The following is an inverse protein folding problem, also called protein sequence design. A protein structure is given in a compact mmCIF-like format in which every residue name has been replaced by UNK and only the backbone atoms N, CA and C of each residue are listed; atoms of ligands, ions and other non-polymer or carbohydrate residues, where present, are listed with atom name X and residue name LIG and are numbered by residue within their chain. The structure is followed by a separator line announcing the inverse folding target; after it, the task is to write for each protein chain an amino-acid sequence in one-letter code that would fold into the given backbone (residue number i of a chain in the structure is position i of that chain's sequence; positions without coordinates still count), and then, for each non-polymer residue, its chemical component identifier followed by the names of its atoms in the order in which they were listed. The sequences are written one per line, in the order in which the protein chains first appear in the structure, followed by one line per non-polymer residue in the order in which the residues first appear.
data_IF_601540559977
#
_entry.id   IF_601540559977
#
_cell.length_a   1.000
_cell.length_b   1.000
_cell.length_c   1.000
_cell.angle_alpha   90.00
_cell.angle_beta   90.00
_cell.angle_gamma   90.00
#
_symmetry.space_group_name_H-M   'P 1'
#
loop_
_entity.id
_entity.type
_entity.pdbx_description
1 polymer ?
#
# COMPACT_ATOMS: atom_id res chain seq x y z
N UNK A 1 13.47 4.71 37.56
CA UNK A 1 14.17 4.05 38.82
C UNK A 1 14.11 2.51 38.75
N UNK A 2 12.88 2.61 39.24
CA UNK A 2 12.25 1.08 40.66
C UNK A 2 12.48 -0.11 38.62
N UNK A 3 11.55 0.59 38.18
CA UNK A 3 11.07 0.03 36.89
C UNK A 3 12.36 -0.95 35.64
N UNK A 4 13.07 0.03 35.76
CA UNK A 4 14.18 -0.71 34.95
C UNK A 4 15.45 -1.72 36.01
N UNK A 5 15.40 -1.34 37.38
CA UNK A 5 15.89 -2.11 38.25
C UNK A 5 15.08 -3.50 38.37
N UNK A 6 14.37 -3.18 37.94
CA UNK A 6 12.59 -4.70 38.22
C UNK A 6 12.94 -5.62 36.98
N UNK A 7 12.69 -4.39 35.60
CA UNK A 7 13.27 -5.26 34.56
C UNK A 7 14.75 -6.22 34.09
N UNK A 8 15.82 -5.55 34.87
CA UNK A 8 16.78 -5.44 34.93
C UNK A 8 17.37 -6.89 35.58
N UNK A 9 16.66 -7.36 36.87
CA UNK A 9 16.63 -8.67 37.61
C UNK A 9 15.43 -9.00 37.17
N UNK A 10 14.47 -9.42 36.57
CA UNK A 10 13.63 -10.49 35.77
C UNK A 10 14.58 -10.89 34.29
N UNK A 11 15.05 -10.13 33.85
CA UNK A 11 16.29 -10.03 32.36
C UNK A 11 17.30 -11.65 32.97
N UNK A 12 18.05 -11.09 34.66
CA UNK A 12 18.99 -11.83 35.02
C UNK A 12 18.31 -13.65 35.26
N UNK A 13 17.30 -13.48 35.59
CA UNK A 13 16.77 -14.73 35.96
C UNK A 13 16.35 -15.49 34.84
N UNK A 14 15.40 -14.89 34.03
CA UNK A 14 15.30 -15.37 32.96
C UNK A 14 15.78 -15.92 32.05
N UNK A 15 17.18 -15.11 31.53
CA UNK A 15 18.45 -15.18 30.64
C UNK A 15 19.47 -16.57 30.75
N UNK A 16 19.24 -16.92 32.26
CA UNK A 16 20.15 -18.56 32.41
C UNK A 16 19.24 -19.44 31.88
N UNK A 17 18.11 -19.69 31.62
CA UNK A 17 17.43 -20.96 30.98
C UNK A 17 17.33 -20.79 29.82
N UNK A 18 17.37 -19.31 28.94
CA UNK A 18 16.57 -18.79 27.61
C UNK A 18 18.04 -19.04 26.64
N UNK A 19 17.30 -19.93 25.60
CA UNK A 19 18.18 -20.77 24.80
C UNK A 19 19.02 -19.75 23.75
N UNK A 20 20.40 -20.18 23.48
CA UNK A 20 20.67 -19.38 22.75
C UNK A 20 20.86 -18.97 21.33
N UNK A 21 20.06 -19.80 20.78
CA UNK A 21 19.71 -19.71 19.60
C UNK A 21 18.54 -18.71 19.45
N UNK A 22 17.58 -18.59 20.75
CA UNK A 22 16.38 -17.54 20.54
C UNK A 22 16.77 -16.12 20.38
N UNK A 23 18.20 -15.82 21.82
CA UNK A 23 19.18 -14.83 22.04
C UNK A 23 19.40 -14.51 20.85
N UNK A 24 20.13 -15.44 19.68
CA UNK A 24 20.66 -14.61 18.38
C UNK A 24 19.25 -14.07 17.90
N UNK A 25 18.74 -15.36 17.23
CA UNK A 25 17.52 -14.42 16.54
C UNK A 25 16.90 -13.15 16.75
N UNK A 26 16.50 -12.89 18.62
CA UNK A 26 16.10 -11.47 19.04
C UNK A 26 17.51 -10.58 18.80
N UNK A 27 18.67 -10.54 18.93
CA UNK A 27 20.08 -9.98 18.35
C UNK A 27 19.49 -9.20 16.77
N UNK A 28 19.43 -10.62 16.11
CA UNK A 28 19.65 -10.06 14.36
C UNK A 28 18.03 -9.61 14.41
N UNK A 29 17.31 -9.60 15.01
CA UNK A 29 15.40 -8.70 15.05
C UNK A 29 15.76 -7.36 15.24
N UNK A 30 16.66 -7.17 16.20
CA UNK A 30 16.72 -6.22 16.78
C UNK A 30 17.95 -4.83 15.85
N UNK A 31 18.97 -5.74 15.20
CA UNK A 31 20.14 -5.19 14.35
C UNK A 31 19.31 -5.20 13.22
N UNK A 32 18.35 -5.74 12.82
CA UNK A 32 17.75 -5.10 11.40
C UNK A 32 16.80 -3.89 11.21
N UNK A 33 16.84 -3.78 12.02
CA UNK A 33 16.25 -2.48 12.55
C UNK A 33 17.38 -0.97 12.93
N UNK A 34 17.85 -1.45 14.01
CA UNK A 34 19.09 -0.57 14.50
C UNK A 34 20.33 -0.42 13.55
N UNK A 35 20.93 -1.84 12.88
CA UNK A 35 22.08 -1.82 12.18
C UNK A 35 21.52 -2.13 11.08
N UNK A 36 20.87 -1.55 10.37
CA UNK A 36 20.77 -2.05 8.72
C UNK A 36 21.34 -1.85 7.62
N UNK A 37 21.47 -3.36 7.00
CA UNK A 37 22.74 -3.28 5.79
C UNK A 37 21.91 -3.61 4.74
N UNK A 38 20.71 -3.33 4.09
CA UNK A 38 19.94 -3.28 2.82
C UNK A 38 20.18 -1.44 2.67
N UNK A 39 20.32 -1.38 1.12
CA UNK A 39 20.14 -0.25 0.58
C UNK A 39 19.25 0.29 -0.04
N UNK A 40 18.69 1.44 0.17
CA UNK A 40 17.55 1.50 -0.93
C UNK A 40 18.10 3.08 -1.94
N UNK A 41 17.60 1.94 -3.44
CA UNK A 41 18.49 2.54 -4.46
C UNK A 41 17.26 3.41 -4.65
N UNK A 42 17.66 5.09 -4.53
CA UNK A 42 17.18 6.81 -4.66
C UNK A 42 16.97 6.47 -5.90
N UNK A 43 17.80 6.25 -6.99
CA UNK A 43 17.65 6.96 -8.08
C UNK A 43 16.74 6.08 -8.82
N UNK A 44 16.76 4.74 -8.76
CA UNK A 44 15.76 3.90 -9.34
C UNK A 44 14.32 4.01 -8.81
N UNK A 45 14.61 3.92 -7.46
CA UNK A 45 12.90 4.62 -7.01
C UNK A 45 12.34 6.16 -7.35
N UNK A 46 13.14 7.15 -7.91
CA UNK A 46 12.61 8.46 -8.23
C UNK A 46 12.20 8.12 -9.77
N UNK A 47 12.95 7.59 -10.36
CA UNK A 47 12.62 7.23 -11.94
C UNK A 47 11.42 6.21 -12.19
N UNK A 48 11.10 5.28 -11.19
CA UNK A 48 9.78 4.32 -10.82
C UNK A 48 8.79 5.33 -10.69
N UNK A 49 8.96 6.09 -9.47
CA UNK A 49 7.94 7.60 -9.13
C UNK A 49 7.65 7.95 -10.25
N UNK A 50 8.76 8.91 -11.12
CA UNK A 50 8.16 9.30 -12.24
C UNK A 50 7.69 8.44 -13.47
N UNK A 51 7.79 7.01 -13.85
CA UNK A 51 7.28 6.53 -14.58
C UNK A 51 5.47 6.16 -14.43
N UNK A 52 5.62 5.89 -12.95
CA UNK A 52 3.97 6.25 -12.17
C UNK A 52 3.15 6.90 -12.77
N UNK A 53 3.87 8.28 -12.33
CA UNK A 53 3.24 9.58 -12.24
C UNK A 53 2.82 10.00 -13.85
N UNK A 54 3.51 9.40 -14.97
CA UNK A 54 3.64 9.65 -16.35
C UNK A 54 2.61 8.41 -16.62
N UNK A 55 2.09 7.52 -16.32
CA UNK A 55 1.24 6.42 -16.36
C UNK A 55 -0.06 6.64 -16.17
N UNK A 56 0.17 7.45 -14.95
CA UNK A 56 -1.43 8.02 -14.66
C UNK A 56 -1.57 9.13 -15.84
N UNK A 57 -0.54 9.91 -15.86
CA UNK A 57 -1.30 10.93 -16.44
C UNK A 57 -1.81 10.74 -17.44
N UNK A 58 -0.72 9.45 -18.77
CA UNK A 58 -1.88 9.20 -19.88
C UNK A 58 -3.06 9.26 -19.89
N UNK A 59 -2.98 8.07 -18.91
CA UNK A 59 -4.45 7.23 -18.74
C UNK A 59 -5.40 8.58 -18.25
N UNK A 60 -5.63 9.61 -17.75
CA UNK A 60 -6.17 10.99 -17.70
C UNK A 60 -6.21 11.57 -19.12
N UNK A 61 -5.64 11.66 -19.67
CA UNK A 61 -5.42 12.42 -20.89
C UNK A 61 -6.60 11.91 -22.17
N UNK A 62 -6.15 10.36 -22.00
CA UNK A 62 -6.70 9.43 -23.01
C UNK A 62 -8.04 9.26 -22.62
N UNK A 63 -8.61 9.59 -21.55
CA UNK A 63 -10.19 9.41 -20.98
C UNK A 63 -10.56 10.60 -21.36
N UNK A 64 -10.04 11.48 -21.23
CA UNK A 64 -10.34 13.09 -21.52
C UNK A 64 -11.02 13.35 -20.41
N UNK A 65 -10.26 13.29 -19.03
CA UNK A 65 -11.50 12.97 -17.12
C UNK A 65 -10.20 13.58 -16.05
N UNK A 66 -10.83 14.21 -15.66
CA UNK A 66 -9.98 14.93 -14.70
C UNK A 66 -10.03 14.08 -13.22
N UNK A 67 -8.95 13.97 -12.73
CA UNK A 67 -8.82 13.40 -11.46
C UNK A 67 -9.82 13.50 -10.23
N UNK A 68 -10.81 14.46 -10.46
CA UNK A 68 -11.64 15.10 -9.02
C UNK A 68 -13.15 14.30 -9.67
N UNK A 69 -13.42 13.80 -11.07
CA UNK A 69 -14.05 13.33 -11.56
C UNK A 69 -13.65 11.87 -11.21
N UNK A 70 -13.13 11.16 -11.32
CA UNK A 70 -12.55 10.12 -11.31
C UNK A 70 -12.55 9.29 -9.61
N UNK A 71 -11.84 9.95 -8.88
CA UNK A 71 -12.23 10.18 -7.69
C UNK A 71 -13.15 9.88 -6.65
N UNK A 72 -14.22 10.94 -7.34
CA UNK A 72 -15.59 11.01 -6.73
C UNK A 72 -16.58 10.10 -7.21
N UNK A 73 -17.38 8.92 -6.52
CA UNK A 73 -17.82 7.69 -7.00
C UNK A 73 -19.17 8.89 -7.73
N UNK A 74 -19.87 9.68 -7.22
CA UNK A 74 -20.62 10.40 -7.58
C UNK A 74 -20.84 11.37 -8.81
N UNK A 75 -19.39 11.97 -9.08
CA UNK A 75 -19.27 12.75 -9.98
C UNK A 75 -18.85 11.77 -11.66
N UNK A 76 -18.37 10.73 -11.54
CA UNK A 76 -17.88 8.67 -11.86
C UNK A 76 -19.17 8.13 -12.54
N UNK A 77 -20.21 8.48 -11.57
CA UNK A 77 -21.58 7.90 -11.88
C UNK A 77 -22.46 8.81 -13.37
N UNK A 78 -21.83 9.74 -12.59
CA UNK A 78 -23.21 10.84 -13.84
C UNK A 78 -22.28 10.75 -14.62
N UNK A 79 -20.55 10.56 -15.14
CA UNK A 79 -20.08 10.61 -16.43
C UNK A 79 -20.82 9.38 -17.23
N UNK A 80 -20.50 8.55 -16.47
CA UNK A 80 -21.43 6.84 -16.76
C UNK A 80 -22.72 7.13 -17.54
N UNK A 81 -23.38 8.03 -16.85
CA UNK A 81 -25.15 7.93 -17.16
C UNK A 81 -24.73 8.84 -18.52
N UNK A 82 -24.15 9.82 -18.57
CA UNK A 82 -23.69 10.89 -19.44
C UNK A 82 -23.46 9.97 -20.87
N UNK A 83 -22.78 8.99 -20.82
CA UNK A 83 -22.11 7.77 -21.76
C UNK A 83 -23.92 6.81 -22.12
N UNK A 84 -24.60 6.83 -21.29
CA UNK A 84 -25.46 6.13 -21.60
C UNK A 84 -25.03 4.88 -21.00
N UNK A 85 -24.64 4.84 -20.22
CA UNK A 85 -24.08 3.60 -19.26
C UNK A 85 -24.73 3.46 -17.63
N UNK A 86 -25.77 2.59 -17.41
CA UNK A 86 -25.80 2.35 -15.96
C UNK A 86 -24.98 2.29 -15.23
N UNK A 87 -24.39 2.98 -14.24
CA UNK A 87 -23.52 2.53 -13.15
C UNK A 87 -23.41 1.45 -11.96
N UNK A 88 -22.72 0.29 -12.52
CA UNK A 88 -23.11 -0.87 -11.59
C UNK A 88 -23.30 -0.47 -9.91
N UNK A 89 -24.09 -0.85 -9.23
CA UNK A 89 -24.69 -1.18 -7.81
C UNK A 89 -24.79 -2.48 -6.94
N UNK A 90 -23.89 -1.95 -5.53
CA UNK A 90 -23.68 -3.43 -4.65
C UNK A 90 -24.00 -3.05 -3.08
N UNK A 91 -24.81 -3.78 -2.79
CA UNK A 91 -24.82 -3.66 -1.06
C UNK A 91 -23.75 -3.85 -0.34
N UNK A 92 -23.47 -2.63 -0.10
CA UNK A 92 -22.00 -2.59 1.31
C UNK A 92 -22.22 -3.27 2.17
N UNK A 93 -21.05 -4.49 2.32
CA UNK A 93 -21.24 -5.67 3.38
C UNK A 93 -21.08 -4.58 5.31
N UNK A 94 -20.46 -3.57 5.05
CA UNK A 94 -20.05 -2.85 6.17
C UNK A 94 -21.29 -2.22 6.37
N UNK A 95 -22.16 -1.54 5.46
CA UNK A 95 -23.08 -0.46 6.22
C UNK A 95 -24.75 -1.22 5.56
N UNK A 96 -24.78 -1.97 5.15
CA UNK A 96 -25.94 -2.50 4.18
C UNK A 96 -26.77 -1.84 3.36
N UNK A 97 -26.08 -0.72 2.81
CA UNK A 97 -26.98 0.48 2.02
C UNK A 97 -25.88 0.04 0.34
N UNK A 98 -26.87 0.45 -0.14
CA UNK A 98 -26.82 0.01 -1.73
C UNK A 98 -25.52 1.46 -1.80
N UNK A 99 -24.28 0.97 -2.70
CA UNK A 99 -23.41 2.00 -3.41
C UNK A 99 -22.56 1.09 -4.62
N UNK A 100 -22.02 2.18 -5.37
CA UNK A 100 -21.83 2.21 -6.49
C UNK A 100 -20.32 1.25 -6.33
N UNK A 101 -20.57 -0.21 -7.11
CA UNK A 101 -19.37 -0.95 -7.93
C UNK A 101 -18.49 -0.91 -8.74
N UNK A 102 -17.59 -0.22 -8.47
CA UNK A 102 -16.54 0.90 -9.36
C UNK A 102 -15.10 0.17 -8.76
N UNK A 103 -14.82 -0.93 -7.81
CA UNK A 103 -13.85 -1.41 -7.50
C UNK A 103 -13.19 -2.72 -8.63
N UNK A 104 -11.93 -2.85 -8.54
CA UNK A 104 -11.50 -4.25 -9.29
C UNK A 104 -12.25 -5.43 -9.10
N UNK A 105 -12.52 -5.64 -7.90
CA UNK A 105 -13.28 -7.12 -7.62
C UNK A 105 -14.97 -6.80 -8.30
N UNK A 106 -15.67 -5.60 -8.91
CA UNK A 106 -16.83 -5.89 -9.07
C UNK A 106 -16.74 -5.83 -10.53
N UNK A 107 -17.14 -7.10 -10.49
CA UNK A 107 -17.04 -8.08 -12.31
C UNK A 107 -17.84 -7.44 -13.38
N UNK A 108 -18.86 -6.34 -12.72
CA UNK A 108 -20.13 -6.13 -13.82
C UNK A 108 -19.31 -4.66 -14.41
N UNK A 109 -18.33 -3.86 -13.28
CA UNK A 109 -17.34 -2.78 -13.71
C UNK A 109 -16.29 -2.79 -14.86
N UNK A 110 -15.82 -4.23 -14.20
CA UNK A 110 -14.66 -4.92 -15.12
C UNK A 110 -14.78 -5.17 -16.46
N UNK A 111 -16.18 -5.55 -16.71
CA UNK A 111 -16.82 -6.21 -17.78
C UNK A 111 -16.82 -4.76 -19.05
N UNK A 112 -16.93 -3.59 -18.33
CA UNK A 112 -16.84 -2.44 -19.06
C UNK A 112 -15.89 -1.85 -19.47
N UNK A 113 -14.62 -2.58 -19.72
CA UNK A 113 -13.44 -2.40 -20.05
C UNK A 113 -13.60 -2.97 -21.70
N UNK A 114 -14.91 -3.74 -22.20
CA UNK A 114 -15.11 -4.69 -23.05
C UNK A 114 -16.19 -3.95 -23.38
N UNK A 115 -16.96 -2.48 -23.19
CA UNK A 115 -17.66 -1.71 -23.44
C UNK A 115 -17.60 -1.76 -25.10
N UNK A 116 -18.64 -1.42 -26.22
CA UNK A 116 -18.44 -1.43 -27.72
C UNK A 116 -17.99 0.21 -27.62
N UNK A 117 -18.48 1.21 -26.56
CA UNK A 117 -18.03 2.70 -26.91
C UNK A 117 -16.47 2.97 -26.14
N UNK A 118 -15.43 3.44 -26.53
CA UNK A 118 -13.96 3.03 -26.64
C UNK A 118 -13.60 3.92 -25.44
N UNK A 119 -14.68 5.23 -25.47
CA UNK A 119 -14.73 6.03 -24.57
C UNK A 119 -15.43 6.19 -23.03
N UNK A 120 -15.72 4.73 -23.05
CA UNK A 120 -16.04 4.34 -21.86
C UNK A 120 -15.47 3.21 -21.71
N UNK A 121 -14.50 2.21 -22.04
CA UNK A 121 -13.66 1.65 -21.78
C UNK A 121 -12.31 2.67 -21.42
N UNK A 122 -12.09 3.72 -22.00
CA UNK A 122 -11.16 4.41 -21.42
C UNK A 122 -11.32 5.22 -19.92
N UNK A 123 -12.34 5.23 -19.93
CA UNK A 123 -12.72 6.02 -18.65
C UNK A 123 -12.94 4.86 -17.74
N UNK A 124 -13.06 3.90 -17.66
CA UNK A 124 -12.99 2.32 -16.79
C UNK A 124 -11.46 2.29 -16.51
N UNK A 125 -10.56 1.98 -17.49
CA UNK A 125 -9.09 1.75 -17.66
C UNK A 125 -9.22 2.69 -16.87
N UNK A 126 -9.15 4.29 -16.79
CA UNK A 126 -8.55 5.39 -15.95
C UNK A 126 -8.66 4.86 -14.62
N UNK A 127 -9.97 5.24 -14.41
CA UNK A 127 -10.63 4.56 -12.75
C UNK A 127 -9.80 3.57 -12.58
N UNK A 128 -10.26 2.76 -12.48
CA UNK A 128 -9.50 1.33 -12.37
C UNK A 128 -7.35 1.48 -12.13
N UNK A 129 -6.87 2.39 -13.20
CA UNK A 129 -5.49 2.48 -13.19
C UNK A 129 -5.26 3.57 -12.40
N UNK A 130 -6.03 4.41 -11.89
CA UNK A 130 -5.54 5.77 -11.30
C UNK A 130 -5.81 5.55 -10.13
N UNK A 131 -6.98 4.83 -9.74
CA UNK A 131 -7.56 5.25 -8.05
C UNK A 131 -6.68 4.30 -6.98
N UNK A 132 -5.46 3.24 -7.70
CA UNK A 132 -4.63 2.66 -6.85
C UNK A 132 -3.31 3.60 -6.67
N UNK A 133 -3.30 3.88 -5.33
CA UNK A 133 -2.43 4.92 -4.87
C UNK A 133 -1.24 4.22 -4.20
N UNK A 134 -1.22 2.68 -4.18
CA UNK A 134 -0.38 1.97 -3.31
C UNK A 134 0.96 1.79 -3.90
N UNK A 135 1.52 1.91 -5.14
CA UNK A 135 2.49 1.81 -5.62
C UNK A 135 3.32 3.07 -5.50
N UNK A 136 2.62 4.10 -5.50
CA UNK A 136 3.15 5.52 -5.08
C UNK A 136 3.47 5.86 -4.09
N UNK A 137 2.59 5.41 -2.96
CA UNK A 137 2.84 5.37 -1.47
C UNK A 137 3.53 5.02 -0.92
N UNK A 138 3.62 3.51 -1.34
CA UNK A 138 5.21 2.82 -1.25
C UNK A 138 6.38 3.36 -1.36
N UNK A 139 6.24 3.43 -2.88
CA UNK A 139 7.88 4.40 -3.79
C UNK A 139 7.82 5.53 -2.62
N UNK A 140 7.06 6.00 -2.46
CA UNK A 140 6.99 7.78 -1.88
C UNK A 140 7.77 7.78 -0.35
N UNK A 141 7.13 6.50 -0.32
CA UNK A 141 8.22 6.34 1.71
C UNK A 141 8.48 5.37 1.84
N UNK A 142 9.53 5.15 0.60
CA UNK A 142 10.77 4.30 0.52
C UNK A 142 11.74 5.28 0.30
N UNK A 143 11.56 6.70 -0.66
CA UNK A 143 12.04 7.96 -0.48
C UNK A 143 12.30 8.60 0.62
N UNK A 144 11.16 8.79 1.38
CA UNK A 144 11.35 9.40 2.22
C UNK A 144 12.44 8.98 3.30
N UNK A 145 12.36 7.72 3.57
CA UNK A 145 13.43 7.35 4.54
C UNK A 145 14.67 6.98 4.14
N UNK A 146 14.93 6.60 2.84
CA UNK A 146 16.64 7.10 2.77
C UNK A 146 16.82 8.59 2.97
N UNK A 147 15.88 9.61 2.64
CA UNK A 147 16.21 10.40 2.84
C UNK A 147 16.76 10.78 4.24
N UNK A 148 16.06 10.05 5.07
CA UNK A 148 16.55 10.38 7.04
C UNK A 148 17.04 8.78 7.43
N UNK A 149 17.79 8.11 6.60
CA UNK A 149 18.44 7.20 7.10
C UNK A 149 20.36 7.67 6.42
N UNK A 150 20.84 7.06 7.32
CA UNK A 150 22.08 7.20 6.84
C UNK A 150 22.64 6.18 5.74
N UNK A 151 23.63 6.75 4.86
CA UNK A 151 23.81 5.77 3.73
C UNK A 151 22.46 5.62 2.97
N UNK A 152 21.17 5.73 2.71
CA UNK A 152 20.19 5.40 2.36
C UNK A 152 20.13 3.70 3.28
N UNK A 153 20.17 3.35 4.25
CA UNK A 153 20.11 2.10 5.05
C UNK A 153 18.47 2.32 5.21
N UNK A 154 17.70 0.87 4.87
CA UNK A 154 16.25 0.23 5.00
C UNK A 154 16.41 0.03 6.56
N UNK A 155 15.87 0.25 7.55
CA UNK A 155 15.50 -0.33 8.62
C UNK A 155 14.33 -1.44 8.25
N UNK A 156 14.15 -2.77 9.35
CA UNK A 156 13.12 -3.28 8.46
C UNK A 156 12.49 -3.47 10.49
N UNK A 157 11.41 -2.92 10.95
CA UNK A 157 10.73 -3.17 11.90
C UNK A 157 9.87 -4.40 11.82
N UNK A 158 10.82 -5.60 12.04
CA UNK A 158 10.05 -7.20 12.54
C UNK A 158 10.10 -7.44 14.07
N UNK A 159 8.37 -7.65 14.19
CA UNK A 159 8.28 -7.88 15.52
C UNK A 159 9.01 -9.57 15.96
N UNK A 160 9.32 -10.04 16.47
CA UNK A 160 10.02 -11.41 17.05
C UNK A 160 8.88 -11.63 17.83
N UNK A 161 8.22 -12.76 17.27
CA UNK A 161 7.58 -13.77 17.44
C UNK A 161 6.07 -13.27 18.02
N UNK A 162 5.86 -12.51 16.72
CA UNK A 162 4.44 -11.92 16.50
C UNK A 162 3.34 -12.76 16.45
N UNK A 163 3.31 -13.93 16.28
CA UNK A 163 2.40 -14.97 16.20
C UNK A 163 2.86 -15.93 16.82
N UNK A 164 1.80 -16.50 17.88
CA UNK A 164 1.96 -17.99 18.49
C UNK A 164 2.75 -18.93 18.15
N UNK A 165 2.79 -19.00 16.64
CA UNK A 165 3.49 -20.25 15.77
C UNK A 165 5.12 -19.42 15.43
N UNK A 166 5.46 -18.80 16.10
CA UNK A 166 6.92 -18.21 16.42
C UNK A 166 7.20 -17.41 14.73
N UNK A 167 6.32 -17.06 14.68
CA UNK A 167 6.20 -16.04 12.77
C UNK A 167 6.81 -14.68 13.25
N UNK A 168 7.81 -13.93 12.94
CA UNK A 168 7.54 -12.72 13.03
C UNK A 168 6.57 -11.81 12.07
N UNK A 169 6.51 -11.00 12.35
CA UNK A 169 5.15 -9.37 11.82
C UNK A 169 5.64 -8.18 11.87
#
# INVERSE_FOLDING_TARGET
KNDVDLTYALYKELNTSFPTSEKRLIDVTIRMFSDPVLELDVAQLNSHLSEVHERKQKLFVEANITPEILNSNKKFAALLESMGVYPPMKISPTTEKETYAFAKSDEEFVALLDHEDDRVQAVVAARLGAKSTLEQTRTQRFIEIAGRTHEHKLPIPLKFYAAHTGRWG
#
